data_IF_672183139126
#
_entry.id   IF_672183139126
#
_cell.length_a   1.000
_cell.length_b   1.000
_cell.length_c   1.000
_cell.angle_alpha   90.00
_cell.angle_beta   90.00
_cell.angle_gamma   90.00
#
_symmetry.space_group_name_H-M   'P 1'
#
loop_
_entity.id
_entity.type
_entity.pdbx_description
1 polymer ?
#
# COMPACT_ATOMS: atom_id res chain seq x y z
N UNK A 1 7.17 -30.11 8.52
CA UNK A 1 7.07 -28.93 9.48
C UNK A 1 6.59 -28.43 10.69
N UNK A 2 7.35 -27.98 11.59
CA UNK A 2 5.99 -27.66 12.35
C UNK A 2 5.03 -26.74 12.00
N UNK A 3 3.69 -26.66 12.29
CA UNK A 3 2.67 -26.06 12.29
C UNK A 3 3.04 -23.95 12.22
N UNK A 4 4.06 -23.61 12.86
CA UNK A 4 4.35 -22.27 13.14
C UNK A 4 6.13 -22.14 12.11
N UNK A 5 6.11 -22.81 11.25
CA UNK A 5 7.19 -22.83 10.74
C UNK A 5 7.56 -21.68 9.97
N UNK A 6 8.51 -20.80 9.80
CA UNK A 6 8.92 -19.43 8.84
C UNK A 6 8.68 -19.62 7.31
N UNK A 7 9.28 -21.05 7.30
CA UNK A 7 9.09 -21.41 5.73
C UNK A 7 7.62 -21.79 5.06
N UNK A 8 7.03 -22.38 6.13
CA UNK A 8 5.17 -22.42 5.74
C UNK A 8 4.63 -20.88 5.48
N UNK A 9 4.80 -19.95 6.74
CA UNK A 9 4.30 -18.47 6.29
C UNK A 9 4.88 -18.04 5.08
N UNK A 10 6.15 -18.22 4.51
CA UNK A 10 6.53 -17.74 3.19
C UNK A 10 5.78 -18.43 2.06
N UNK A 11 5.24 -19.66 2.03
CA UNK A 11 4.72 -20.37 1.50
C UNK A 11 3.23 -19.87 1.18
N UNK A 12 2.75 -19.62 2.32
CA UNK A 12 1.38 -19.18 2.40
C UNK A 12 1.08 -17.72 1.78
N UNK A 13 1.87 -16.72 2.06
CA UNK A 13 2.30 -15.59 1.21
C UNK A 13 2.38 -15.53 -0.29
N UNK A 14 3.33 -16.78 -0.66
CA UNK A 14 3.28 -17.18 -2.02
C UNK A 14 2.10 -17.44 -3.10
N UNK A 15 1.62 -18.40 -2.41
CA UNK A 15 0.36 -18.81 -2.92
C UNK A 15 -0.95 -17.90 -2.71
N UNK A 16 -0.77 -16.41 -1.44
CA UNK A 16 -1.75 -16.05 -1.49
C UNK A 16 -1.69 -14.71 -2.37
N UNK A 17 -0.32 -14.56 -3.08
CA UNK A 17 0.30 -13.56 -4.47
C UNK A 17 -0.78 -14.27 -5.37
N UNK A 18 -0.31 -15.74 -5.59
CA UNK A 18 -1.05 -16.72 -6.71
C UNK A 18 -2.60 -16.16 -6.87
N UNK A 19 -3.51 -16.51 -5.93
CA UNK A 19 -4.64 -16.29 -5.70
C UNK A 19 -4.93 -14.75 -6.05
N UNK A 20 -4.19 -13.70 -5.60
CA UNK A 20 -4.57 -12.59 -5.66
C UNK A 20 -4.51 -12.32 -7.34
N UNK A 21 -3.57 -12.56 -7.94
CA UNK A 21 -3.23 -12.46 -9.22
C UNK A 21 -4.58 -13.10 -10.72
N UNK A 22 -4.69 -14.11 -9.79
CA UNK A 22 -6.11 -14.89 -10.07
C UNK A 22 -7.48 -13.97 -9.85
N UNK A 23 -7.44 -12.95 -9.33
CA UNK A 23 -8.82 -12.05 -9.21
C UNK A 23 -9.52 -12.78 -7.69
N UNK A 24 -8.80 -14.04 -7.37
CA UNK A 24 -9.75 -15.06 -6.24
C UNK A 24 -9.34 -14.40 -4.78
N UNK A 25 -9.79 -12.94 -4.36
CA UNK A 25 -9.45 -12.54 -3.17
C UNK A 25 -9.96 -13.35 -2.30
N UNK A 26 -10.95 -13.05 -1.84
CA UNK A 26 -11.35 -14.58 -0.76
C UNK A 26 -10.13 -15.52 -0.27
N UNK A 27 -9.66 -16.56 -1.34
CA UNK A 27 -8.39 -17.06 -1.48
C UNK A 27 -7.52 -16.60 -0.59
N UNK A 28 -6.88 -15.63 -1.39
CA UNK A 28 -5.63 -14.49 -1.51
C UNK A 28 -5.72 -14.12 0.10
N UNK A 29 -6.76 -13.80 1.11
CA UNK A 29 -6.72 -13.31 2.30
C UNK A 29 -6.51 -14.37 3.06
N UNK A 30 -7.51 -15.41 3.03
CA UNK A 30 -6.90 -16.79 3.58
C UNK A 30 -5.69 -17.17 4.03
N UNK A 31 -4.65 -17.00 2.46
CA UNK A 31 -3.80 -17.56 2.59
C UNK A 31 -2.69 -16.44 3.42
N UNK A 32 -2.97 -15.15 3.11
CA UNK A 32 -2.28 -14.21 3.55
C UNK A 32 -2.53 -14.08 5.09
N UNK A 33 -4.04 -14.60 5.63
CA UNK A 33 -3.89 -14.37 7.06
C UNK A 33 -3.34 -15.47 7.73
N UNK A 34 -3.10 -16.88 6.93
CA UNK A 34 -2.22 -17.58 7.86
C UNK A 34 -0.94 -17.77 7.39
N UNK A 35 -0.58 -16.58 6.99
CA UNK A 35 1.07 -16.14 6.91
C UNK A 35 1.34 -15.57 7.78
N UNK A 36 0.36 -14.42 8.13
CA UNK A 36 0.09 -13.55 9.02
C UNK A 36 0.42 -13.95 10.42
N UNK A 37 -0.46 -15.00 10.93
CA UNK A 37 -0.92 -15.50 11.98
C UNK A 37 0.28 -16.27 12.44
N UNK A 38 1.12 -16.79 11.68
CA UNK A 38 2.77 -17.59 11.92
C UNK A 38 3.95 -16.33 12.33
N UNK A 39 4.04 -15.33 10.97
CA UNK A 39 4.88 -14.59 11.60
C UNK A 39 4.50 -13.51 12.79
N UNK A 40 3.18 -13.03 13.59
CA UNK A 40 3.05 -12.72 14.76
C UNK A 40 3.39 -13.35 15.79
N UNK A 41 3.54 -15.09 15.31
CA UNK A 41 3.80 -15.68 16.39
C UNK A 41 5.17 -15.88 16.98
N UNK A 42 5.96 -16.06 15.61
CA UNK A 42 7.50 -15.86 16.02
C UNK A 42 8.15 -15.16 15.22
N UNK A 43 7.78 -13.57 15.24
CA UNK A 43 8.32 -12.51 14.80
C UNK A 43 8.57 -11.58 16.06
N UNK A 44 9.75 -10.42 15.63
CA UNK A 44 9.17 -9.18 16.94
C UNK A 44 8.13 -8.60 16.33
N UNK A 45 7.62 -7.85 17.37
CA UNK A 45 6.31 -6.75 16.44
C UNK A 45 6.63 -5.81 15.35
N UNK A 46 7.94 -5.56 15.52
CA UNK A 46 8.81 -4.50 14.39
C UNK A 46 9.14 -5.43 13.20
N UNK A 47 8.96 -6.12 12.86
CA UNK A 47 9.42 -6.87 11.56
C UNK A 47 8.81 -6.77 10.27
N UNK A 48 10.29 -6.65 9.42
CA UNK A 48 9.25 -6.12 8.22
C UNK A 48 8.54 -7.13 7.19
N UNK A 49 8.80 -8.48 8.02
CA UNK A 49 7.51 -9.23 6.99
C UNK A 49 6.21 -9.07 7.38
N UNK A 50 6.31 -8.41 8.61
CA UNK A 50 4.72 -8.49 9.38
C UNK A 50 4.19 -6.94 8.39
N UNK A 51 5.29 -6.01 7.99
CA UNK A 51 5.05 -4.94 7.14
C UNK A 51 4.69 -5.29 6.04
N UNK A 52 5.03 -6.12 5.18
CA UNK A 52 4.58 -7.03 3.67
C UNK A 52 3.60 -7.69 4.30
N UNK A 53 3.47 -8.26 5.20
CA UNK A 53 2.05 -9.24 5.47
C UNK A 53 0.94 -8.43 5.56
N UNK A 54 1.04 -7.01 5.89
CA UNK A 54 -0.03 -6.38 6.29
C UNK A 54 -0.35 -4.87 4.95
N UNK A 55 0.73 -4.95 4.18
CA UNK A 55 0.82 -4.15 2.75
C UNK A 55 -0.16 -5.51 2.00
N UNK A 56 -0.41 -6.79 1.91
CA UNK A 56 -0.76 -7.86 0.99
C UNK A 56 -2.25 -7.52 0.99
N UNK A 57 -2.59 -7.62 2.30
CA UNK A 57 -3.45 -7.64 2.76
C UNK A 57 -4.45 -6.35 2.28
N UNK A 58 -3.83 -5.38 2.45
CA UNK A 58 -4.65 -4.12 1.94
C UNK A 58 -4.47 -4.02 0.86
N UNK A 59 -3.31 -4.77 0.09
CA UNK A 59 -3.95 -4.43 -1.29
C UNK A 59 -4.98 -5.51 -2.00
N UNK A 60 -5.03 -6.50 -1.27
CA UNK A 60 -6.73 -7.26 -1.69
C UNK A 60 -7.88 -6.22 -1.21
N UNK A 61 -8.01 -5.56 0.00
CA UNK A 61 -9.16 -4.92 0.04
C UNK A 61 -9.38 -4.08 -0.33
N UNK A 62 -7.84 -3.33 -1.35
CA UNK A 62 -8.33 -2.27 -2.28
C UNK A 62 -8.73 -2.47 -3.46
N UNK A 63 -8.43 -4.01 -4.00
CA UNK A 63 -8.97 -4.33 -5.30
C UNK A 63 -10.42 -5.13 -4.86
N UNK A 64 -11.23 -5.27 -3.70
CA UNK A 64 -12.43 -5.54 -3.31
C UNK A 64 -13.23 -4.12 -3.26
N UNK A 65 -12.84 -3.20 -3.57
CA UNK A 65 -13.58 -2.03 -3.09
C UNK A 65 -13.98 -1.61 -1.81
N UNK A 66 -12.87 -2.67 -0.24
CA UNK A 66 -13.34 -2.37 0.77
C UNK A 66 -11.77 -1.33 1.70
N UNK A 67 -11.99 0.12 0.83
CA UNK A 67 -11.30 1.30 1.02
C UNK A 67 -11.04 1.09 2.48
N UNK A 68 -12.11 1.21 3.41
CA UNK A 68 -11.65 1.60 5.19
C UNK A 68 -10.59 0.38 5.78
N UNK A 69 -10.91 -0.85 5.37
CA UNK A 69 -10.38 -2.23 5.72
C UNK A 69 -8.67 -1.85 4.92
N UNK A 70 -8.52 -1.63 3.83
CA UNK A 70 -7.40 -1.50 3.03
C UNK A 70 -6.72 -0.20 3.97
N UNK A 71 -6.83 0.69 4.28
CA UNK A 71 -6.34 1.81 4.55
C UNK A 71 -6.00 1.17 6.01
N UNK A 72 -6.29 0.73 7.24
CA UNK A 72 -6.16 0.53 8.11
C UNK A 72 -5.21 -1.01 8.20
N UNK A 73 -5.03 -1.26 6.91
CA UNK A 73 -4.01 -2.62 6.76
C UNK A 73 -3.16 -1.93 6.52
N UNK A 74 -3.09 -0.87 5.12
CA UNK A 74 -1.90 -0.26 4.67
C UNK A 74 -0.71 0.54 6.03
N UNK A 75 -1.92 1.07 6.84
CA UNK A 75 -1.15 1.85 7.91
C UNK A 75 -0.27 1.31 8.95
N UNK A 76 -0.93 -0.02 9.03
CA UNK A 76 -0.47 -0.95 9.89
C UNK A 76 0.84 -1.33 9.41
N UNK A 77 1.14 -1.46 7.99
CA UNK A 77 2.14 -1.60 7.75
C UNK A 77 3.45 -0.40 7.45
N UNK A 78 2.83 0.74 7.30
CA UNK A 78 3.58 2.05 6.92
C UNK A 78 4.02 2.39 8.57
N UNK A 79 3.11 2.27 9.72
CA UNK A 79 3.86 2.46 11.04
C UNK A 79 5.26 1.10 11.48
N UNK A 80 4.76 0.17 10.89
CA UNK A 80 6.36 -0.95 11.56
C UNK A 80 7.31 0.16 10.71
N UNK A 81 6.85 -0.06 8.85
CA UNK A 81 7.94 0.30 8.46
C UNK A 81 8.81 1.73 8.80
N UNK A 82 8.15 2.69 9.77
CA UNK A 82 8.66 3.70 9.54
C UNK A 82 9.30 3.82 11.00
N UNK A 83 8.96 2.65 11.89
CA UNK A 83 9.51 2.18 12.54
C UNK A 83 11.29 1.72 12.50
N UNK A 84 11.85 0.97 11.45
CA UNK A 84 12.56 -0.27 11.15
C UNK A 84 13.08 0.52 9.99
N UNK A 85 12.94 1.29 9.82
CA UNK A 85 13.61 2.01 8.06
C UNK A 85 13.89 3.08 8.18
N UNK A 86 15.09 4.02 7.67
CA UNK A 86 14.91 5.11 7.15
C UNK A 86 14.37 5.92 6.35
N UNK A 87 13.74 7.18 6.98
CA UNK A 87 13.34 7.92 6.31
C UNK A 87 13.02 8.12 4.69
N UNK A 88 14.27 7.58 4.39
CA UNK A 88 14.22 7.77 2.45
C UNK A 88 14.14 6.60 1.80
N UNK A 89 13.58 5.43 2.97
CA UNK A 89 13.77 4.24 2.18
C UNK A 89 12.15 3.97 1.17
N UNK A 90 12.61 2.90 0.35
CA UNK A 90 11.57 3.21 -1.11
C UNK A 90 10.88 2.50 -0.81
N UNK A 91 10.72 1.61 0.24
CA UNK A 91 9.41 0.75 1.08
C UNK A 91 8.06 2.15 1.63
N UNK A 92 8.75 2.76 2.29
CA UNK A 92 8.15 3.91 2.70
C UNK A 92 7.46 4.70 1.54
N UNK A 93 8.06 4.99 0.39
CA UNK A 93 7.22 5.53 -0.77
C UNK A 93 6.12 4.69 -1.44
N UNK A 94 6.60 3.39 -1.32
CA UNK A 94 5.37 2.59 -1.45
C UNK A 94 4.35 2.70 -0.83
N UNK A 95 4.39 2.49 0.73
CA UNK A 95 2.93 2.72 1.45
C UNK A 95 2.69 3.85 1.52
N UNK A 96 3.39 4.81 1.23
CA UNK A 96 2.69 5.98 1.09
C UNK A 96 1.73 6.04 -0.50
N UNK A 97 2.18 5.84 -1.68
CA UNK A 97 1.55 5.35 -2.60
C UNK A 97 0.95 4.52 -2.53
N UNK A 98 0.33 3.53 -2.17
CA UNK A 98 -0.57 2.72 -1.80
C UNK A 98 -2.05 3.50 -1.14
N UNK A 99 -1.47 4.22 -0.18
CA UNK A 99 -2.18 4.74 0.60
C UNK A 99 -2.65 6.10 -0.19
N UNK A 100 -2.27 6.53 -0.96
CA UNK A 100 -2.77 7.75 -1.63
C UNK A 100 -3.67 7.43 -3.01
N UNK A 101 -3.19 5.78 -3.07
CA UNK A 101 -4.20 5.27 -4.35
C UNK A 101 -5.79 4.65 -3.64
N UNK A 102 -5.47 4.27 -2.51
CA UNK A 102 -6.93 4.35 -1.95
C UNK A 102 -7.75 5.42 -1.66
N UNK A 103 -7.19 6.94 -1.41
CA UNK A 103 -7.97 7.94 -1.66
C UNK A 103 -8.33 8.50 -2.96
N UNK A 104 -7.33 8.04 -3.36
CA UNK A 104 -7.99 8.52 -5.25
C UNK A 104 -9.01 7.60 -5.23
N UNK A 105 -9.07 6.31 -5.17
CA UNK A 105 -10.51 5.43 -5.64
C UNK A 105 -11.53 5.87 -4.64
N UNK A 106 -11.38 6.85 -3.26
CA UNK A 106 -12.26 7.28 -2.52
C UNK A 106 -12.70 8.93 -3.26
N UNK A 107 -11.79 9.07 -3.96
CA UNK A 107 -12.72 10.40 -4.95
C UNK A 107 -11.97 11.80 -3.73
N UNK A 108 -11.50 11.39 -2.65
CA UNK A 108 -10.52 12.16 -1.69
C UNK A 108 -9.30 12.64 -2.75
N UNK A 109 -9.50 13.61 -3.86
CA UNK A 109 -8.18 13.82 -3.94
C UNK A 109 -7.38 14.60 -3.67
N UNK A 110 -7.75 15.36 -2.56
CA UNK A 110 -6.70 16.18 -1.19
C UNK A 110 -5.84 15.65 -0.80
N UNK A 111 -6.30 14.40 -0.08
CA UNK A 111 -5.37 13.71 0.60
C UNK A 111 -4.55 12.24 -0.60
N UNK A 112 -5.31 12.33 -1.40
CA UNK A 112 -4.42 11.65 -2.40
C UNK A 112 -3.13 12.06 -2.73
N UNK A 113 -3.60 13.46 -3.18
CA UNK A 113 -2.19 14.47 -3.50
C UNK A 113 -1.18 14.39 -2.56
N UNK A 114 -1.35 14.77 -0.99
CA UNK A 114 -0.66 14.98 -0.09
C UNK A 114 0.41 13.17 0.47
N UNK A 115 -0.62 12.53 -0.13
CA UNK A 115 0.07 10.99 0.10
C UNK A 115 0.85 10.63 -0.93
N UNK A 116 0.52 10.86 -2.56
CA UNK A 116 1.54 11.01 -3.77
C UNK A 116 3.45 11.71 -3.23
N UNK A 117 2.21 12.97 -2.89
CA UNK A 117 3.65 14.13 -2.78
C UNK A 117 4.92 13.48 -1.94
N UNK A 118 4.53 12.78 -1.19
CA UNK A 118 5.83 12.01 -0.08
C UNK A 118 6.04 11.31 -0.59
N UNK A 119 5.54 10.54 -1.33
CA UNK A 119 6.12 9.46 -2.25
C UNK A 119 6.57 9.54 -2.83
N UNK A 120 6.59 10.61 -3.74
CA UNK A 120 7.55 11.47 -4.73
C UNK A 120 8.85 12.02 -4.16
N UNK A 121 8.30 12.53 -2.97
CA UNK A 121 9.88 13.48 -2.46
C UNK A 121 10.82 12.12 -1.76
N UNK A 122 10.33 10.79 -0.85
CA UNK A 122 11.34 9.91 -1.20
C UNK A 122 11.97 9.36 -2.20
N UNK A 123 11.30 9.02 -3.52
CA UNK A 123 11.69 8.25 -4.91
C UNK A 123 12.76 9.44 -5.29
N UNK A 124 12.83 10.89 -5.14
CA UNK A 124 13.55 11.63 -5.89
C UNK A 124 14.50 11.67 -4.98
N UNK A 125 14.43 11.46 -3.79
CA UNK A 125 16.13 11.40 -2.92
C UNK A 125 16.59 10.11 -3.22
N UNK A 126 16.18 8.93 -3.56
CA UNK A 126 16.59 7.60 -3.22
C UNK A 126 16.99 6.98 -4.61
N UNK A 127 16.33 7.62 -6.11
CA UNK A 127 16.14 6.87 -7.35
C UNK A 127 16.57 8.03 -8.46
N UNK A 128 17.11 7.22 -9.16
CA UNK A 128 17.87 8.08 -10.25
C UNK A 128 16.27 8.52 -10.73
N UNK A 129 16.53 10.28 -11.46
CA UNK A 129 15.46 11.30 -11.56
C UNK A 129 14.62 10.50 -13.13
N UNK A 130 15.15 9.53 -13.60
CA UNK A 130 14.30 8.91 -14.89
C UNK A 130 14.00 7.52 -14.58
N UNK A 131 13.64 7.40 -12.97
CA UNK A 131 13.59 5.96 -12.43
C UNK A 131 12.11 5.55 -12.66
N UNK A 132 11.52 4.73 -13.42
CA UNK A 132 10.19 4.67 -13.88
C UNK A 132 8.89 4.54 -12.49
N UNK A 133 9.34 4.45 -11.71
CA UNK A 133 8.22 4.38 -10.06
C UNK A 133 7.95 5.88 -9.99
N UNK A 134 8.88 6.88 -10.49
CA UNK A 134 9.22 8.72 -10.13
C UNK A 134 7.89 8.90 -11.52
N UNK A 135 8.03 8.36 -12.22
CA UNK A 135 7.27 8.77 -13.57
C UNK A 135 5.60 8.19 -13.33
N UNK A 136 5.62 7.17 -12.77
CA UNK A 136 4.23 6.89 -12.36
C UNK A 136 3.36 7.42 -11.41
N UNK A 137 4.44 7.90 -10.11
CA UNK A 137 3.83 8.70 -9.18
C UNK A 137 3.25 9.98 -9.66
N UNK A 138 4.22 10.82 -10.31
CA UNK A 138 4.20 12.25 -11.18
C UNK A 138 2.39 12.02 -11.79
N UNK A 139 2.56 10.66 -12.96
CA UNK A 139 1.54 10.77 -13.25
C UNK A 139 0.34 11.03 -12.67
N UNK A 140 0.26 10.08 -11.37
CA UNK A 140 -0.78 9.75 -10.18
C UNK A 140 -1.42 11.67 -10.01
N UNK A 141 0.25 12.44 -9.35
CA UNK A 141 -0.29 13.21 -9.07
C UNK A 141 -0.96 14.54 -9.93
N UNK A 142 -0.66 14.19 -11.78
CA UNK A 142 -0.67 14.78 -12.71
C UNK A 142 -2.68 14.39 -12.51
N UNK A 143 -3.04 13.13 -12.26
CA UNK A 143 -4.04 12.69 -12.45
C UNK A 143 -5.23 13.31 -11.27
N UNK A 144 -4.87 13.81 -9.75
CA UNK A 144 -5.91 13.97 -8.94
C UNK A 144 -5.63 15.69 -8.70
N UNK A 145 -4.27 16.48 -9.41
CA UNK A 145 -4.70 17.79 -9.57
C UNK A 145 -5.66 18.03 -10.59
N UNK A 146 -5.76 17.64 -11.73
CA UNK A 146 -6.73 17.63 -12.83
C UNK A 146 -8.26 17.58 -12.18
N UNK A 147 -8.33 16.23 -11.70
CA UNK A 147 -9.63 16.03 -10.62
C UNK A 147 -9.96 17.28 -10.01
N UNK A 148 -8.91 17.73 -9.01
CA UNK A 148 -9.22 18.87 -8.28
C UNK A 148 -9.61 19.85 -8.44
N UNK A 149 -8.55 20.33 -9.80
CA UNK A 149 -9.03 21.62 -10.54
C UNK A 149 -10.75 21.75 -10.78
N UNK A 150 -10.91 20.57 -11.71
CA UNK A 150 -12.26 20.29 -12.07
C UNK A 150 -12.87 20.62 -11.29
N UNK A 151 -12.93 19.94 -10.07
CA UNK A 151 -14.15 20.23 -8.80
C UNK A 151 -13.84 21.86 -8.53
N UNK A 152 -13.15 22.54 -8.08
CA UNK A 152 -13.06 24.14 -7.71
C UNK A 152 -13.73 24.78 -8.53
N UNK A 153 -13.44 24.52 -10.36
CA UNK A 153 -13.93 25.08 -11.43
C UNK A 153 -15.27 25.42 -11.53
N UNK A 154 -15.95 23.45 -11.17
CA UNK A 154 -17.52 23.03 -11.32
C UNK A 154 -18.17 24.17 -9.91
N UNK A 155 -17.70 24.00 -8.83
CA UNK A 155 -18.25 24.25 -7.60
C UNK A 155 -18.28 25.73 -7.63
N UNK A 156 -17.54 26.96 -8.52
CA UNK A 156 -17.52 28.49 -9.10
C UNK A 156 -18.77 28.75 -9.50
N UNK A 157 -18.83 27.91 -10.75
CA UNK A 157 -19.54 28.18 -11.88
C UNK A 157 -21.30 27.55 -11.67
N UNK A 158 -21.55 26.97 -10.30
CA UNK A 158 -23.06 26.32 -10.08
C UNK A 158 -23.30 27.77 -9.14
N UNK A 159 -23.02 28.87 -8.83
CA UNK A 159 -23.34 29.74 -8.01
C UNK A 159 -23.87 31.13 -9.43
#
# INVERSE_FOLDING_TARGET
>A
LPANHPDLATSYNNIGNVYQSMGEYSKALEYYERSLEIWKKTLPANHPDLATSYNNIGSVYQNMGEYSKALEYYEKSLEISKKTLPANHPLLATSYNNIGGVYRNKTDYKKALDYYERALNIRQRSLPSNHPSIKNVKESIDFVRKKLYLTLFFSTYKK
#
